data_IF_405100394478
#
_entry.id   IF_405100394478
#
_cell.length_a   1.000
_cell.length_b   1.000
_cell.length_c   1.000
_cell.angle_alpha   90.00
_cell.angle_beta   90.00
_cell.angle_gamma   90.00
#
_symmetry.space_group_name_H-M   'P 1'
#
loop_
_entity.id
_entity.type
_entity.pdbx_description
1 polymer ?
#
# COMPACT_ATOMS: atom_id res chain seq x y z
N UNK A 1 -10.16 0.04 15.31
CA UNK A 1 -10.57 0.81 13.91
C UNK A 1 -9.14 0.47 13.11
N UNK A 2 -9.43 -0.43 11.70
CA UNK A 2 -8.72 0.16 11.15
C UNK A 2 -8.38 1.53 9.82
N UNK A 3 -7.30 1.60 9.72
CA UNK A 3 -7.35 2.41 8.54
C UNK A 3 -7.64 2.12 6.55
N UNK A 4 -8.41 2.72 6.03
CA UNK A 4 -9.02 2.33 4.50
C UNK A 4 -9.90 1.31 4.31
N UNK A 5 -9.44 0.00 5.25
CA UNK A 5 -10.26 -1.62 4.58
C UNK A 5 -10.49 -1.96 6.09
N UNK A 6 -11.39 -2.71 6.38
CA UNK A 6 -11.85 -3.55 7.54
C UNK A 6 -12.81 -4.91 7.15
N UNK A 7 -13.04 -5.65 8.14
CA UNK A 7 -13.74 -6.74 8.09
C UNK A 7 -15.11 -6.30 7.33
N UNK A 8 -15.29 -5.52 6.78
CA UNK A 8 -17.25 -5.35 6.57
C UNK A 8 -16.47 -4.77 4.92
N UNK A 9 -15.63 -4.31 4.27
CA UNK A 9 -14.98 -4.01 3.16
C UNK A 9 -15.42 -4.82 1.84
N UNK A 10 -16.33 -4.60 1.07
CA UNK A 10 -16.54 -5.17 -0.01
C UNK A 10 -15.76 -4.75 -1.37
N UNK A 11 -15.17 -6.16 -1.77
CA UNK A 11 -14.37 -5.79 -2.72
C UNK A 11 -14.59 -6.61 -4.16
N UNK A 12 -14.08 -5.90 -5.29
CA UNK A 12 -14.09 -6.21 -6.33
C UNK A 12 -13.08 -6.53 -6.98
N UNK A 13 -12.51 -7.69 -8.30
CA UNK A 13 -11.07 -7.59 -8.52
C UNK A 13 -11.40 -7.87 -10.01
N UNK A 14 -10.56 -6.37 -10.55
CA UNK A 14 -10.68 -6.08 -12.04
C UNK A 14 -9.38 -7.16 -12.30
N UNK A 15 -9.57 -7.73 -13.47
CA UNK A 15 -8.59 -8.58 -14.68
C UNK A 15 -8.99 -10.55 -13.14
N UNK A 16 -10.02 -10.36 -12.89
CA UNK A 16 -10.35 -11.28 -11.64
C UNK A 16 -9.87 -12.60 -12.26
N UNK A 17 -10.09 -12.98 -13.80
CA UNK A 17 -10.41 -14.34 -14.16
C UNK A 17 -8.80 -14.52 -14.97
N UNK A 18 -7.90 -13.86 -14.59
CA UNK A 18 -6.61 -14.09 -15.24
C UNK A 18 -5.79 -14.33 -14.38
N UNK A 19 -4.61 -15.04 -14.48
CA UNK A 19 -4.26 -16.12 -13.69
C UNK A 19 -3.40 -15.23 -12.33
N UNK A 20 -3.43 -14.11 -12.12
CA UNK A 20 -2.44 -13.66 -10.90
C UNK A 20 -4.07 -13.29 -10.34
N UNK A 21 -4.68 -12.39 -10.46
CA UNK A 21 -6.13 -11.95 -10.18
C UNK A 21 -6.94 -13.73 -9.82
N UNK A 22 -7.09 -14.85 -10.44
CA UNK A 22 -7.32 -15.73 -9.38
C UNK A 22 -7.25 -16.32 -8.17
N UNK A 23 -5.21 -16.23 -8.36
CA UNK A 23 -4.43 -16.89 -7.55
C UNK A 23 -4.63 -16.19 -6.19
N UNK A 24 -4.46 -14.46 -6.69
CA UNK A 24 -4.58 -13.48 -5.69
C UNK A 24 -5.91 -13.31 -4.57
N UNK A 25 -7.09 -13.34 -5.39
CA UNK A 25 -8.61 -13.20 -4.79
C UNK A 25 -9.09 -14.59 -3.84
N UNK A 26 -8.37 -15.71 -4.29
CA UNK A 26 -8.27 -17.05 -4.04
C UNK A 26 -7.36 -16.77 -2.37
N UNK A 27 -6.62 -16.48 -2.16
CA UNK A 27 -5.88 -15.77 -0.79
C UNK A 27 -6.63 -15.20 -0.60
N UNK A 28 -6.90 -13.64 -0.66
CA UNK A 28 -7.59 -12.59 -0.05
C UNK A 28 -8.89 -13.59 0.59
N UNK A 29 -9.72 -14.25 -0.11
CA UNK A 29 -10.58 -15.24 0.02
C UNK A 29 -10.47 -15.96 1.48
N UNK A 30 -9.30 -16.91 1.17
CA UNK A 30 -8.58 -17.80 2.48
C UNK A 30 -8.66 -16.90 3.73
N UNK A 31 -8.17 -15.39 3.56
CA UNK A 31 -7.76 -15.08 4.63
C UNK A 31 -8.82 -14.35 5.16
N UNK A 32 -10.42 -14.38 4.63
CA UNK A 32 -11.54 -13.93 4.82
C UNK A 32 -11.73 -12.33 4.37
N UNK A 33 -10.80 -12.12 3.63
CA UNK A 33 -11.69 -10.74 2.59
C UNK A 33 -12.89 -10.84 1.84
N UNK A 34 -13.68 -10.28 2.01
CA UNK A 34 -15.13 -10.15 1.27
C UNK A 34 -15.02 -9.62 -0.40
N UNK A 35 -14.31 -10.64 -1.20
CA UNK A 35 -14.81 -10.59 -2.37
C UNK A 35 -15.76 -10.81 -2.38
N UNK A 36 -16.63 -9.74 -3.49
CA UNK A 36 -17.95 -10.03 -3.69
C UNK A 36 -18.49 -10.56 -4.82
N UNK A 37 -17.66 -9.83 -6.03
CA UNK A 37 -17.26 -10.37 -7.27
C UNK A 37 -16.09 -10.03 -8.07
N UNK A 38 -16.08 -9.80 -9.67
CA UNK A 38 -15.15 -9.55 -10.34
C UNK A 38 -15.16 -9.39 -11.91
N UNK A 39 -14.47 -8.37 -12.22
CA UNK A 39 -14.80 -7.73 -13.90
C UNK A 39 -13.22 -8.10 -14.46
N UNK A 40 -13.77 -9.19 -15.34
CA UNK A 40 -13.53 -9.35 -16.95
C UNK A 40 -14.41 -9.12 -18.10
N UNK A 41 -13.69 -8.14 -18.67
CA UNK A 41 -14.92 -8.01 -20.15
C UNK A 41 -15.07 -9.52 -21.20
N UNK A 42 -16.11 -9.12 -21.28
CA UNK A 42 -16.82 -10.46 -22.45
C UNK A 42 -17.00 -11.76 -21.55
N UNK A 43 -16.39 -11.66 -20.39
CA UNK A 43 -17.15 -12.81 -19.36
C UNK A 43 -18.19 -12.93 -18.47
N UNK A 44 -18.86 -11.50 -18.43
CA UNK A 44 -19.94 -11.33 -17.57
C UNK A 44 -21.43 -12.41 -17.51
N UNK A 45 -21.91 -12.93 -16.75
CA UNK A 45 -22.76 -13.97 -16.51
C UNK A 45 -21.84 -15.06 -15.92
N UNK A 46 -20.62 -15.23 -16.11
CA UNK A 46 -19.87 -16.31 -15.50
C UNK A 46 -20.21 -16.53 -13.83
N UNK A 47 -19.61 -17.58 -13.67
CA UNK A 47 -19.02 -18.00 -12.08
C UNK A 47 -17.97 -18.34 -12.17
N UNK A 48 -16.77 -17.56 -11.12
CA UNK A 48 -15.07 -17.89 -10.87
C UNK A 48 -15.10 -17.60 -9.31
N UNK A 49 -14.60 -18.63 -8.69
CA UNK A 49 -14.08 -18.70 -7.29
C UNK A 49 -15.05 -18.66 -6.40
N UNK A 50 -16.30 -19.05 -7.06
CA UNK A 50 -17.80 -19.26 -6.38
C UNK A 50 -18.63 -17.62 -6.43
N UNK A 51 -17.84 -16.66 -7.02
CA UNK A 51 -18.51 -15.30 -7.23
C UNK A 51 -18.48 -14.72 -8.85
N UNK A 52 -19.71 -13.99 -8.91
CA UNK A 52 -20.32 -13.44 -10.15
C UNK A 52 -18.92 -13.05 -11.03
N UNK A 53 -18.92 -12.87 -12.09
CA UNK A 53 -18.29 -12.02 -13.00
C UNK A 53 -18.95 -10.87 -14.04
N UNK A 54 -18.60 -10.27 -13.88
CA UNK A 54 -19.28 -9.14 -14.44
C UNK A 54 -18.04 -8.10 -15.72
N UNK A 55 -19.05 -7.55 -16.80
CA UNK A 55 -18.35 -7.09 -17.73
C UNK A 55 -17.78 -5.48 -17.48
N UNK A 56 -18.34 -4.85 -16.45
CA UNK A 56 -17.93 -3.64 -16.38
C UNK A 56 -17.67 -3.58 -14.91
N UNK A 57 -17.15 -2.17 -14.10
CA UNK A 57 -16.94 -2.09 -12.93
C UNK A 57 -18.19 -1.49 -12.12
N UNK A 58 -18.95 -0.45 -13.25
CA UNK A 58 -20.66 -0.46 -13.35
C UNK A 58 -21.38 -1.10 -12.65
N UNK A 59 -21.64 -2.51 -13.32
CA UNK A 59 -22.12 -3.55 -13.27
C UNK A 59 -22.17 -4.41 -12.04
N UNK A 60 -20.84 -4.45 -11.81
CA UNK A 60 -20.26 -4.97 -10.67
C UNK A 60 -20.11 -4.05 -9.22
N UNK A 61 -20.46 -2.72 -9.24
CA UNK A 61 -20.81 -2.14 -8.12
C UNK A 61 -22.14 -2.16 -7.87
N UNK A 62 -23.53 -1.79 -8.64
CA UNK A 62 -24.68 -1.86 -9.08
C UNK A 62 -25.21 -3.26 -8.35
N UNK A 63 -24.55 -4.24 -8.64
CA UNK A 63 -25.11 -5.79 -8.22
C UNK A 63 -24.49 -6.22 -6.63
N UNK A 64 -22.99 -5.64 -6.22
CA UNK A 64 -22.53 -6.47 -5.27
C UNK A 64 -22.43 -5.06 -4.10
N UNK A 65 -22.44 -3.79 -4.22
CA UNK A 65 -22.25 -2.81 -3.23
C UNK A 65 -21.08 -2.94 -2.77
N UNK A 66 -19.80 -3.14 -3.44
CA UNK A 66 -18.39 -2.63 -3.66
C UNK A 66 -18.05 -1.20 -3.74
N UNK A 67 -16.70 -1.38 -2.55
CA UNK A 67 -16.36 0.19 -2.70
C UNK A 67 -15.13 -0.07 -2.66
N UNK A 68 -14.75 -1.11 -2.47
CA UNK A 68 -12.87 -1.10 -3.27
C UNK A 68 -12.90 -2.11 -4.54
N UNK A 69 -11.70 -1.53 -5.38
CA UNK A 69 -11.14 -2.46 -6.35
C UNK A 69 -9.68 -2.89 -6.17
N UNK A 70 -9.40 -3.72 -6.14
CA UNK A 70 -8.23 -4.93 -6.65
C UNK A 70 -8.00 -4.68 -7.65
N UNK A 71 -6.56 -4.40 -8.29
CA UNK A 71 -6.88 -4.35 -9.88
C UNK A 71 -5.40 -4.90 -10.57
N UNK A 72 -5.41 -6.56 -11.37
CA UNK A 72 -4.08 -6.82 -11.84
C UNK A 72 -4.51 -6.88 -13.38
N UNK A 73 -5.43 -5.78 -13.92
CA UNK A 73 -5.36 -6.02 -15.41
C UNK A 73 -3.74 -5.81 -15.78
N UNK A 74 -3.10 -5.78 -17.22
CA UNK A 74 -2.26 -6.11 -17.53
C UNK A 74 -1.73 -4.39 -17.74
N UNK A 75 -0.31 -4.07 -17.83
CA UNK A 75 -0.09 -2.53 -17.61
C UNK A 75 -0.39 -1.70 -18.66
N UNK A 76 -0.80 -2.06 -19.92
CA UNK A 76 -1.24 -1.19 -21.09
C UNK A 76 -2.77 -0.91 -21.05
N UNK A 77 -3.60 -1.59 -19.45
CA UNK A 77 -4.58 -1.10 -18.97
C UNK A 77 -4.95 -0.48 -17.84
N UNK A 78 -4.37 -0.33 -16.92
CA UNK A 78 -4.22 -0.17 -15.56
C UNK A 78 -5.02 1.25 -15.76
N UNK A 79 -4.50 2.45 -16.59
CA UNK A 79 -4.96 3.42 -16.65
C UNK A 79 -6.91 3.65 -17.07
N UNK A 80 -7.32 2.95 -17.94
CA UNK A 80 -8.92 2.85 -17.72
C UNK A 80 -9.51 2.12 -16.90
N UNK A 81 -8.48 1.20 -16.42
CA UNK A 81 -9.49 0.00 -15.36
C UNK A 81 -9.40 1.26 -14.27
N UNK A 82 -8.62 2.13 -13.86
CA UNK A 82 -8.62 3.15 -12.80
C UNK A 82 -9.86 3.73 -12.76
N UNK A 83 -9.94 4.47 -14.15
CA UNK A 83 -10.60 5.57 -14.52
C UNK A 83 -12.17 4.85 -14.46
N UNK A 84 -12.54 3.88 -15.24
CA UNK A 84 -13.64 2.96 -15.17
C UNK A 84 -14.24 3.00 -13.49
N UNK A 85 -12.86 2.21 -12.68
CA UNK A 85 -13.55 2.22 -11.50
C UNK A 85 -13.73 3.90 -10.80
N UNK A 86 -13.44 4.97 -10.83
CA UNK A 86 -13.95 6.15 -9.91
C UNK A 86 -14.89 6.33 -10.78
N UNK A 87 -15.69 6.18 -12.11
CA UNK A 87 -16.86 6.84 -12.76
C UNK A 87 -17.63 5.34 -12.35
N UNK A 88 -17.45 4.47 -11.88
CA UNK A 88 -18.15 3.70 -11.08
C UNK A 88 -18.57 3.63 -9.47
N UNK A 89 -18.19 4.84 -9.24
CA UNK A 89 -18.03 4.99 -7.61
C UNK A 89 -17.45 4.33 -6.86
N UNK A 90 -16.10 3.60 -7.22
CA UNK A 90 -15.06 2.92 -6.43
C UNK A 90 -14.76 3.97 -5.16
N UNK A 91 -14.35 3.43 -3.99
CA UNK A 91 -13.78 4.72 -2.81
C UNK A 91 -12.63 4.40 -3.17
N UNK A 92 -11.55 3.38 -3.30
CA UNK A 92 -10.33 3.11 -3.28
C UNK A 92 -9.80 1.73 -4.49
N UNK A 93 -8.92 2.27 -5.06
CA UNK A 93 -8.19 1.21 -6.21
C UNK A 93 -7.01 0.60 -5.93
N UNK A 94 -6.74 -0.55 -5.36
CA UNK A 94 -5.39 -0.82 -5.19
C UNK A 94 -4.82 -1.65 -6.17
N UNK A 95 -4.07 -0.76 -6.73
CA UNK A 95 -3.49 -1.08 -7.88
C UNK A 95 -2.13 -2.20 -7.78
N UNK A 96 -1.93 -3.53 -8.21
CA UNK A 96 -0.93 -4.45 -8.05
C UNK A 96 -0.01 -4.38 -9.21
N UNK A 97 -0.63 -3.95 -10.19
CA UNK A 97 0.04 -4.47 -11.45
C UNK A 97 1.19 -3.09 -11.78
N UNK A 98 2.51 -3.96 -11.74
CA UNK A 98 3.79 -3.31 -12.34
C UNK A 98 3.87 -2.90 -13.58
N UNK A 99 4.27 -1.76 -13.88
CA UNK A 99 4.69 -1.50 -15.27
C UNK A 99 3.39 -0.24 -16.10
N UNK A 100 2.82 -0.04 -15.35
CA UNK A 100 1.71 0.75 -15.55
C UNK A 100 2.86 2.24 -16.33
N UNK A 101 2.13 2.43 -17.80
CA UNK A 101 2.54 3.59 -18.12
C UNK A 101 2.45 4.97 -17.63
N UNK A 102 3.44 5.54 -17.16
CA UNK A 102 3.84 6.95 -16.59
C UNK A 102 2.88 7.84 -16.74
N UNK A 103 2.27 7.89 -18.12
CA UNK A 103 1.72 9.14 -18.76
C UNK A 103 -0.06 8.67 -17.99
N UNK A 104 -0.73 7.27 -18.27
CA UNK A 104 -1.52 6.98 -18.24
C UNK A 104 -2.02 7.01 -16.70
N UNK A 105 -1.40 6.92 -15.62
CA UNK A 105 -1.20 6.48 -14.32
C UNK A 105 -1.38 8.26 -14.03
N UNK A 106 -0.55 9.14 -14.68
CA UNK A 106 -0.88 10.74 -14.16
C UNK A 106 -1.95 11.54 -14.69
N UNK A 107 -2.98 10.24 -15.73
CA UNK A 107 -3.95 11.02 -16.32
C UNK A 107 -5.05 10.01 -14.94
N UNK A 108 -5.08 8.82 -15.28
CA UNK A 108 -6.15 8.07 -14.19
C UNK A 108 -5.93 8.82 -12.59
N UNK A 109 -4.56 9.04 -11.94
CA UNK A 109 -4.63 9.48 -10.84
C UNK A 109 -5.48 11.00 -10.46
N UNK A 110 -5.52 11.80 -11.92
CA UNK A 110 -5.80 13.27 -11.77
C UNK A 110 -7.65 13.01 -11.54
N UNK A 111 -7.85 11.94 -12.90
CA UNK A 111 -9.69 11.43 -13.04
C UNK A 111 -10.08 10.94 -11.46
N UNK A 112 -9.17 9.91 -10.72
CA UNK A 112 -9.83 9.24 -9.56
C UNK A 112 -10.07 10.54 -8.10
N UNK A 113 -8.77 11.18 -8.46
CA UNK A 113 -8.68 12.19 -7.62
C UNK A 113 -10.67 13.17 -7.45
N UNK A 114 -10.66 13.58 -9.43
CA UNK A 114 -11.93 14.31 -9.12
C UNK A 114 -12.96 13.68 -8.77
N UNK A 115 -13.22 12.63 -9.11
CA UNK A 115 -14.11 11.65 -8.29
C UNK A 115 -14.42 10.77 -7.01
N UNK A 116 -13.08 11.85 -6.48
CA UNK A 116 -13.08 11.28 -4.97
C UNK A 116 -12.31 9.83 -4.58
N UNK A 117 -11.99 9.55 -5.33
CA UNK A 117 -11.44 8.00 -5.12
C UNK A 117 -10.19 7.82 -5.12
N UNK A 118 -9.66 7.55 -3.97
CA UNK A 118 -8.01 7.05 -3.35
C UNK A 118 -7.71 6.23 -4.24
N UNK A 119 -6.22 5.80 -4.82
CA UNK A 119 -5.92 4.74 -5.28
C UNK A 119 -4.33 4.64 -4.04
N UNK A 120 -4.38 3.09 -4.46
CA UNK A 120 -2.81 2.66 -3.63
C UNK A 120 -2.15 2.01 -5.20
N UNK A 121 -1.21 2.55 -5.33
CA UNK A 121 0.05 1.67 -6.25
C UNK A 121 0.10 2.91 -7.04
N UNK A 122 0.48 2.81 -8.17
CA UNK A 122 0.93 1.06 -9.03
C UNK A 122 1.56 0.85 -8.73
N UNK A 123 1.90 -0.67 -9.00
CA UNK A 123 3.45 -1.34 -8.47
C UNK A 123 3.48 -1.54 -6.92
N UNK A 124 2.65 -2.16 -5.84
CA UNK A 124 2.27 -2.30 -4.67
C UNK A 124 2.02 -3.57 -4.17
N UNK A 125 2.08 -4.18 -3.48
CA UNK A 125 1.57 -5.29 -2.37
C UNK A 125 0.03 -5.52 -2.26
N UNK A 126 -0.45 -3.91 -2.06
CA UNK A 126 -1.80 -3.75 -1.65
C UNK A 126 -1.71 -3.36 0.01
N UNK A 127 -2.58 -3.77 0.45
CA UNK A 127 -3.17 -3.42 1.97
C UNK A 127 -3.92 -4.96 2.50
N UNK A 128 -3.28 -4.80 4.29
CA UNK A 128 -3.51 -5.25 4.85
C UNK A 128 -3.77 -5.13 6.24
N UNK A 129 -5.07 -4.98 6.69
CA UNK A 129 -5.77 -5.22 8.00
C UNK A 129 -5.43 -6.29 9.05
N UNK A 130 -4.79 -6.40 9.99
CA UNK A 130 -4.29 -7.61 10.28
C UNK A 130 -5.87 -9.01 11.03
N UNK A 131 -5.83 -10.05 10.48
CA UNK A 131 -7.20 -10.37 10.83
C UNK A 131 -8.07 -10.20 10.42
N UNK A 132 -8.25 -9.34 9.27
CA UNK A 132 -10.09 -8.44 9.31
C UNK A 132 -10.02 -8.38 7.41
N UNK A 133 -8.79 -8.04 6.85
CA UNK A 133 -8.92 -7.78 5.41
C UNK A 133 -7.71 -7.70 4.73
N UNK A 134 -7.30 -8.26 3.60
CA UNK A 134 -6.18 -8.21 2.72
C UNK A 134 -6.76 -7.90 1.70
N UNK A 135 -6.04 -7.41 0.66
CA UNK A 135 -6.30 -6.96 -0.59
C UNK A 135 -4.66 -7.02 -1.25
N UNK A 136 -4.72 -7.34 -1.79
CA UNK A 136 -3.45 -7.54 -2.66
C UNK A 136 -2.29 -9.07 -2.04
N UNK A 137 -1.18 -8.68 -2.92
CA UNK A 137 -0.52 -9.93 -2.82
C UNK A 137 0.32 -10.27 -1.53
N UNK A 138 0.32 -9.57 -0.29
CA UNK A 138 1.31 -9.34 0.97
C UNK A 138 0.46 -11.11 1.26
N UNK A 139 1.54 -11.77 2.11
CA UNK A 139 0.92 -12.96 2.88
C UNK A 139 0.40 -13.34 3.88
N UNK A 140 -0.38 -13.17 4.11
CA UNK A 140 -1.30 -13.05 5.50
C UNK A 140 -0.59 -13.79 6.56
N UNK A 141 -0.40 -14.61 6.39
CA UNK A 141 0.75 -16.09 7.59
C UNK A 141 1.59 -14.85 8.90
N UNK A 142 2.01 -13.86 7.97
CA UNK A 142 3.00 -13.10 8.63
C UNK A 142 2.60 -11.92 9.58
N UNK A 143 1.09 -11.59 9.13
CA UNK A 143 0.40 -10.78 9.68
C UNK A 143 -0.45 -10.90 11.10
N UNK A 144 0.40 -10.69 12.30
CA UNK A 144 -0.48 -10.65 13.47
C UNK A 144 -1.48 -9.55 13.52
N UNK A 145 -2.50 -9.50 14.29
CA UNK A 145 -3.40 -8.24 15.24
C UNK A 145 -2.55 -7.65 16.22
N UNK A 146 -2.31 -6.54 15.67
CA UNK A 146 -1.57 -5.50 17.08
C UNK A 146 -1.43 -4.20 16.72
N UNK A 147 -0.67 -3.44 17.35
CA UNK A 147 -0.70 -1.97 17.76
C UNK A 147 -0.15 -0.99 17.08
N UNK A 148 0.82 -1.72 15.96
CA UNK A 148 1.60 -1.00 14.93
C UNK A 148 1.29 -1.06 13.69
N UNK A 149 1.21 0.24 13.32
CA UNK A 149 1.28 0.77 11.58
C UNK A 149 1.78 0.86 10.95
N UNK A 150 1.66 0.03 9.46
CA UNK A 150 2.86 0.00 8.57
C UNK A 150 2.80 0.37 7.31
N UNK A 151 4.01 1.59 6.92
CA UNK A 151 3.77 2.21 5.77
C UNK A 151 5.03 1.94 4.79
N UNK A 152 4.99 1.43 3.75
CA UNK A 152 6.43 1.03 2.55
C UNK A 152 6.24 0.89 1.22
N UNK A 153 7.71 1.61 0.82
CA UNK A 153 7.50 1.43 -0.77
C UNK A 153 7.67 0.00 -1.32
N UNK A 154 8.50 -0.86 -0.77
CA UNK A 154 8.76 -2.29 -0.81
C UNK A 154 7.55 -3.41 -0.42
N UNK A 155 7.42 -3.83 -1.60
CA UNK A 155 7.05 -5.15 -1.28
C UNK A 155 7.51 -6.16 -0.19
N UNK A 156 8.80 -6.01 -0.45
CA UNK A 156 9.65 -7.63 0.37
C UNK A 156 10.12 -6.79 1.88
N UNK A 157 10.67 -5.65 1.80
CA UNK A 157 10.26 -4.91 3.26
C UNK A 157 9.45 -4.65 4.09
N UNK A 158 8.34 -4.43 3.42
CA UNK A 158 6.99 -4.64 4.29
C UNK A 158 6.90 -6.19 5.28
N UNK A 159 7.27 -7.34 4.13
CA UNK A 159 7.21 -8.70 4.80
C UNK A 159 8.25 -8.31 5.77
N UNK A 160 9.42 -8.16 6.20
CA UNK A 160 10.73 -8.14 6.43
C UNK A 160 10.13 -7.24 7.73
N UNK A 161 9.98 -6.11 7.53
CA UNK A 161 9.34 -4.87 8.42
C UNK A 161 8.19 -5.52 9.50
N UNK A 162 6.92 -6.40 9.13
CA UNK A 162 6.11 -7.18 9.78
C UNK A 162 6.67 -8.26 10.58
N UNK A 163 7.44 -8.74 9.81
CA UNK A 163 8.12 -9.97 10.71
C UNK A 163 8.91 -9.60 11.70
N UNK A 164 9.64 -8.33 11.34
CA UNK A 164 10.65 -7.79 12.27
C UNK A 164 9.65 -7.83 14.08
N UNK A 165 8.29 -6.39 14.21
CA UNK A 165 7.85 -6.12 14.56
C UNK A 165 6.89 -7.66 15.32
N UNK A 166 6.46 -8.03 14.43
CA UNK A 166 5.78 -9.73 15.37
C UNK A 166 7.17 -10.29 16.21
N UNK A 167 8.36 -10.80 15.82
CA UNK A 167 9.45 -10.97 16.76
C UNK A 167 9.55 -10.37 17.57
N UNK A 168 9.28 -9.34 17.76
CA UNK A 168 9.58 -8.44 18.83
C UNK A 168 8.14 -8.38 20.10
N UNK A 169 7.57 -8.95 19.54
CA UNK A 169 6.22 -9.71 20.45
C UNK A 169 5.10 -8.61 20.49
N UNK A 170 5.42 -7.70 19.26
CA UNK A 170 3.86 -6.75 19.12
C UNK A 170 2.99 -7.78 17.29
N UNK A 171 2.23 -6.78 17.08
CA UNK A 171 1.55 -7.13 15.94
C UNK A 171 1.23 -5.64 15.29
N UNK A 172 0.38 -5.65 13.80
CA UNK A 172 0.03 -4.96 12.87
C UNK A 172 -1.60 -4.27 13.07
N UNK A 173 -1.77 -3.40 13.53
CA UNK A 173 -3.12 -2.92 12.78
C UNK A 173 -3.44 -2.64 11.38
N UNK A 174 -2.98 -2.36 10.77
CA UNK A 174 -2.85 -1.75 9.41
C UNK A 174 -1.52 -1.75 8.53
N UNK A 175 -1.22 -2.66 7.84
CA UNK A 175 0.71 -2.66 6.61
C UNK A 175 -0.14 -2.44 5.34
N UNK A 176 0.54 -0.69 4.82
CA UNK A 176 0.26 -0.53 3.40
C UNK A 176 1.48 -0.25 2.43
N UNK A 177 1.30 -0.75 1.58
CA UNK A 177 2.26 -0.74 0.30
C UNK A 177 2.07 -0.07 -0.66
N UNK A 178 2.53 1.46 -0.52
CA UNK A 178 2.09 2.63 -1.62
C UNK A 178 3.00 2.34 -3.44
N UNK A 179 4.16 1.12 -3.06
CA UNK A 179 4.20 1.31 -4.19
C UNK A 179 5.67 1.86 -5.15
N UNK A 180 6.57 1.72 -5.76
CA UNK A 180 7.88 2.17 -5.98
C UNK A 180 7.71 2.47 -7.33
N UNK A 181 7.02 2.93 -8.15
CA UNK A 181 6.74 3.65 -9.34
C UNK A 181 6.62 5.51 -9.32
N UNK A 182 7.07 5.88 -9.82
CA UNK A 182 7.24 7.37 -10.23
C UNK A 182 5.86 7.97 -9.87
N UNK A 183 4.73 7.70 -10.41
CA UNK A 183 3.86 8.29 -9.76
C UNK A 183 3.10 7.17 -9.07
N UNK A 184 2.94 7.38 -7.55
CA UNK A 184 1.96 6.87 -6.72
C UNK A 184 0.20 7.32 -6.38
N UNK A 185 -0.46 6.35 -5.90
CA UNK A 185 -1.91 7.13 -5.59
C UNK A 185 -1.43 7.48 -3.53
N UNK A 186 -2.08 7.20 -2.82
CA UNK A 186 -1.49 7.73 -1.57
C UNK A 186 0.01 7.55 -1.37
N UNK A 187 0.79 8.50 -0.88
CA UNK A 187 1.79 8.90 -0.21
C UNK A 187 1.80 9.00 1.22
N UNK A 188 2.80 8.66 2.22
CA UNK A 188 3.24 8.62 3.67
C UNK A 188 2.24 10.05 4.02
N UNK A 189 1.82 11.46 3.11
CA UNK A 189 1.87 12.45 3.78
C UNK A 189 -0.05 11.79 4.04
N UNK A 190 -0.54 11.34 3.68
CA UNK A 190 -2.26 10.98 3.48
C UNK A 190 -2.23 9.85 4.42
N UNK A 191 -1.36 8.59 4.68
CA UNK A 191 -1.54 7.66 5.21
C UNK A 191 -1.17 8.20 6.97
N UNK A 192 -0.06 8.78 7.09
CA UNK A 192 0.01 9.01 8.26
C UNK A 192 -0.52 9.74 9.86
N UNK A 193 -1.47 10.79 8.67
CA UNK A 193 -2.42 11.33 9.64
C UNK A 193 -3.57 10.30 9.64
N UNK A 194 -4.26 9.37 9.17
CA UNK A 194 -5.05 8.07 9.22
C UNK A 194 -4.51 7.37 10.70
N UNK A 195 -2.52 6.94 10.46
CA UNK A 195 -2.58 6.50 11.22
C UNK A 195 -2.56 6.76 12.85
N UNK A 196 -2.02 8.26 12.69
CA UNK A 196 -2.39 9.47 14.22
C UNK A 196 -3.69 9.17 14.42
N UNK A 197 -4.75 9.34 13.76
CA UNK A 197 -5.81 9.26 14.16
C UNK A 197 -6.52 7.98 14.35
N UNK A 198 -6.03 6.75 14.15
CA UNK A 198 -6.66 5.09 14.68
C UNK A 198 -6.22 5.32 16.26
N UNK A 199 -6.41 4.76 16.44
CA UNK A 199 -6.80 4.97 18.13
C UNK A 199 -5.93 3.16 18.86
N UNK A 200 -6.32 2.59 17.80
CA UNK A 200 -5.35 1.07 17.99
C UNK A 200 -3.86 1.31 17.18
N UNK A 201 -3.88 2.06 16.59
CA UNK A 201 -2.55 2.38 16.27
C UNK A 201 -1.17 3.11 17.19
N UNK A 202 -0.58 2.77 18.01
CA UNK A 202 0.78 3.14 18.51
C UNK A 202 1.75 3.63 18.26
N UNK A 203 2.42 3.06 17.33
CA UNK A 203 3.10 3.58 17.14
C UNK A 203 3.65 2.74 15.10
N UNK A 204 4.42 3.91 14.47
CA UNK A 204 4.27 3.25 13.26
C UNK A 204 5.37 3.08 12.58
N UNK A 205 5.90 1.94 11.76
CA UNK A 205 6.54 1.96 10.77
C UNK A 205 7.00 2.35 9.66
N UNK A 206 7.90 3.26 9.60
CA UNK A 206 8.04 3.93 7.49
C UNK A 206 9.01 3.47 7.25
N UNK A 207 9.02 2.37 5.55
CA UNK A 207 10.20 1.99 4.92
C UNK A 207 9.81 2.74 3.85
N UNK A 208 11.26 3.52 3.56
CA UNK A 208 11.26 4.38 2.33
C UNK A 208 12.66 3.87 1.61
N UNK A 209 12.91 4.55 0.47
CA UNK A 209 13.84 4.31 -0.39
C UNK A 209 14.55 5.19 -0.89
N UNK A 210 15.76 5.23 -2.17
CA UNK A 210 16.47 6.20 -2.77
C UNK A 210 15.42 6.99 -4.03
N UNK A 211 15.52 8.48 -4.18
CA UNK A 211 14.91 8.73 -5.23
C UNK A 211 13.22 9.33 -4.54
N UNK A 212 13.21 10.92 -5.60
CA UNK A 212 12.55 11.79 -4.90
C UNK A 212 12.35 12.17 -3.67
N UNK A 213 11.44 13.02 -2.99
CA UNK A 213 11.60 13.58 -1.52
C UNK A 213 10.23 13.43 -0.74
N UNK A 214 9.49 11.96 -1.09
CA UNK A 214 8.68 11.88 -0.55
C UNK A 214 8.59 11.71 1.17
N UNK A 215 9.96 10.69 1.34
CA UNK A 215 10.35 11.28 2.92
C UNK A 215 10.80 12.56 3.54
N UNK A 216 10.99 13.08 2.68
CA UNK A 216 11.48 14.15 3.06
C UNK A 216 10.26 15.09 3.56
N UNK A 217 9.06 14.96 2.69
CA UNK A 217 8.08 15.71 3.15
C UNK A 217 7.12 14.74 4.36
N UNK A 218 7.47 13.62 4.05
CA UNK A 218 6.65 13.06 5.44
C UNK A 218 7.54 13.42 6.72
N UNK A 219 8.89 13.55 6.51
CA UNK A 219 9.69 14.19 8.14
C UNK A 219 8.69 15.42 8.43
N UNK A 220 8.73 16.23 7.64
CA UNK A 220 8.53 17.73 7.85
C UNK A 220 6.82 17.45 8.43
N UNK A 221 5.73 16.69 8.01
CA UNK A 221 4.58 16.04 8.75
C UNK A 221 4.79 15.62 10.04
N UNK A 222 5.68 14.67 10.21
CA UNK A 222 6.16 14.11 11.45
C UNK A 222 6.19 15.11 12.48
N UNK A 223 7.46 15.98 12.15
CA UNK A 223 7.34 17.21 13.16
C UNK A 223 6.47 18.03 13.42
N UNK A 224 5.54 18.13 13.03
CA UNK A 224 4.18 19.25 12.82
C UNK A 224 3.02 18.46 13.47
N UNK A 225 2.92 17.50 13.18
CA UNK A 225 1.29 17.00 13.50
C UNK A 225 1.13 15.39 13.67
N UNK A 226 2.40 14.47 13.90
CA UNK A 226 2.38 13.15 14.18
C UNK A 226 2.90 13.14 15.87
N UNK A 227 1.99 12.88 16.47
CA UNK A 227 2.32 12.41 17.87
C UNK A 227 3.15 11.11 18.19
N UNK A 228 2.29 10.30 17.73
CA UNK A 228 2.97 8.74 17.50
C UNK A 228 3.76 8.47 17.39
N UNK A 229 5.23 7.40 18.29
CA UNK A 229 6.54 7.37 17.89
C UNK A 229 6.82 6.83 16.54
N UNK A 230 7.67 7.08 15.74
CA UNK A 230 7.65 7.02 14.05
C UNK A 230 9.18 6.07 14.07
N UNK A 231 9.40 4.63 13.45
CA UNK A 231 10.28 4.14 13.40
C UNK A 231 10.47 4.39 11.74
N UNK A 232 11.67 4.27 11.14
CA UNK A 232 12.32 4.44 9.97
C UNK A 232 13.18 3.87 9.44
N UNK A 233 13.01 2.70 8.21
CA UNK A 233 14.20 2.09 7.46
C UNK A 233 14.34 3.16 6.08
N UNK A 234 15.27 3.53 5.58
CA UNK A 234 15.79 4.05 4.39
C UNK A 234 16.56 2.80 3.56
N UNK A 235 15.80 2.29 1.87
CA UNK A 235 16.85 1.59 1.57
C UNK A 235 17.57 2.15 0.42
N UNK A 236 18.17 1.70 -0.16
CA UNK A 236 19.19 1.45 -0.88
C UNK A 236 20.65 2.57 -0.61
N UNK A 237 20.73 2.36 0.75
CA UNK A 237 22.06 3.13 1.29
C UNK A 237 23.26 3.17 0.35
N UNK A 238 23.67 2.21 -0.04
CA UNK A 238 24.60 2.15 -0.85
C UNK A 238 24.96 2.14 -2.18
N UNK A 239 23.10 2.59 -2.72
CA UNK A 239 23.19 2.61 -3.84
C UNK A 239 24.30 3.41 -4.83
N UNK A 240 24.75 2.99 -5.91
CA UNK A 240 25.95 4.12 -7.13
C UNK A 240 24.59 4.94 -7.72
N UNK A 241 24.91 6.39 -7.72
CA UNK A 241 24.33 7.18 -8.32
C UNK A 241 24.22 6.70 -9.72
N UNK A 242 22.87 7.32 -9.77
CA UNK A 242 22.32 7.28 -11.92
C UNK A 242 21.96 5.90 -12.26
N UNK A 243 22.00 4.94 -10.57
CA UNK A 243 21.18 3.71 -11.19
C UNK A 243 20.58 3.13 -10.63
N UNK A 244 18.86 2.57 -11.33
CA UNK A 244 18.29 2.17 -10.70
C UNK A 244 17.97 1.33 -9.75
N UNK A 245 17.22 1.29 -9.03
CA UNK A 245 17.76 0.14 -7.42
C UNK A 245 15.92 -0.38 -7.76
N UNK A 246 16.12 -1.71 -8.77
CA UNK A 246 14.54 -2.34 -8.45
C UNK A 246 13.25 -1.69 -8.72
N UNK A 247 12.93 -0.95 -8.29
CA UNK A 247 12.00 0.11 -8.43
C UNK A 247 11.90 1.51 -9.36
N UNK A 248 11.68 1.42 -10.47
CA UNK A 248 11.58 3.05 -11.25
C UNK A 248 11.60 4.52 -10.66
N UNK A 249 10.96 4.43 -9.71
CA UNK A 249 11.02 5.20 -8.48
C UNK A 249 12.95 5.78 -7.96
N UNK A 250 13.42 4.08 -7.93
CA UNK A 250 14.26 4.12 -6.68
C UNK A 250 15.69 4.88 -7.51
N UNK A 251 15.99 5.77 -8.20
CA UNK A 251 16.81 6.64 -8.56
C UNK A 251 17.35 7.49 -7.64
N UNK A 252 18.84 7.87 -7.64
CA UNK A 252 19.37 9.15 -7.13
C UNK A 252 20.00 10.11 -8.49
N UNK A 253 19.42 11.17 -8.76
CA UNK A 253 19.15 12.50 -9.47
C UNK A 253 20.20 13.20 -9.33
N UNK A 254 21.72 13.47 -9.06
CA UNK A 254 21.92 14.60 -8.59
C UNK A 254 22.86 14.19 -7.28
N UNK A 255 22.26 15.28 -6.72
CA UNK A 255 22.51 15.08 -4.94
C UNK A 255 21.82 15.22 -3.99
N UNK A 256 20.37 15.19 -4.64
CA UNK A 256 18.67 15.10 -4.16
C UNK A 256 18.49 13.29 -4.11
N UNK A 257 17.52 13.41 -2.91
CA UNK A 257 16.92 12.00 -2.64
C UNK A 257 17.80 10.74 -2.65
N UNK A 258 19.20 11.14 -1.53
CA UNK A 258 19.93 10.14 -1.18
C UNK A 258 19.48 9.48 0.00
N UNK A 259 19.79 8.15 0.42
CA UNK A 259 19.45 7.61 1.61
C UNK A 259 19.87 8.25 3.08
N UNK A 260 21.31 8.90 2.87
CA UNK A 260 21.80 10.26 3.78
C UNK A 260 20.67 11.07 4.41
N UNK A 261 20.41 11.57 3.13
CA UNK A 261 19.79 13.01 3.25
C UNK A 261 18.26 12.51 4.02
N UNK A 262 17.67 11.77 3.00
CA UNK A 262 16.42 11.31 4.30
C UNK A 262 16.49 11.11 5.27
N UNK A 263 17.33 9.71 5.83
CA UNK A 263 17.61 9.60 7.03
C UNK A 263 17.80 10.59 8.16
N UNK A 264 18.60 11.97 7.74
CA UNK A 264 18.89 12.69 8.35
C UNK A 264 17.91 13.89 8.56
N UNK A 265 16.57 14.24 7.95
CA UNK A 265 15.53 14.53 7.78
C UNK A 265 14.65 13.82 8.68
N UNK A 266 14.48 12.60 9.13
CA UNK A 266 13.42 11.82 9.62
C UNK A 266 13.88 12.17 10.77
N UNK A 267 15.31 11.92 11.36
CA UNK A 267 15.86 12.42 13.07
C UNK A 267 15.99 13.57 13.38
N UNK A 268 15.74 14.89 11.98
CA UNK A 268 15.51 15.92 12.95
C UNK A 268 13.99 16.25 13.10
N UNK A 269 13.50 15.30 12.32
CA UNK A 269 11.76 15.23 12.72
C UNK A 269 11.43 14.31 14.01
N UNK A 270 12.71 13.67 14.88
CA UNK A 270 12.47 13.09 15.51
C UNK A 270 11.81 11.52 15.33
N UNK A 271 12.44 11.04 14.37
CA UNK A 271 11.97 9.52 14.20
C UNK A 271 13.17 8.35 15.02
N UNK A 272 12.76 7.33 14.93
CA UNK A 272 14.02 6.75 15.39
C UNK A 272 14.19 5.75 13.94
N UNK A 273 15.43 6.40 13.76
CA UNK A 273 15.94 5.81 12.41
C UNK A 273 16.75 4.81 12.70
N UNK A 274 16.73 3.41 11.49
CA UNK A 274 17.37 2.25 12.19
C UNK A 274 18.22 2.02 10.50
N UNK A 275 19.49 1.77 10.24
CA UNK A 275 20.40 1.27 9.28
C UNK A 275 20.10 -0.42 9.01
N UNK A 276 19.54 -0.90 9.54
CA UNK A 276 19.25 -2.52 9.10
C UNK A 276 17.99 -2.54 9.09
N UNK A 277 17.03 -3.07 8.16
CA UNK A 277 15.72 -3.71 8.47
C UNK A 277 15.21 -4.56 9.58
N UNK A 278 16.54 -5.56 9.80
CA UNK A 278 16.42 -5.89 10.87
C UNK A 278 16.30 -5.44 12.43
N UNK A 279 16.44 -4.45 12.74
CA UNK A 279 16.49 -3.84 13.54
C UNK A 279 15.11 -2.86 13.93
N UNK A 280 13.95 -2.87 13.20
CA UNK A 280 13.07 -2.64 12.89
C UNK A 280 12.19 -2.68 14.43
N UNK A 281 12.06 -4.35 14.80
CA UNK A 281 11.31 -5.05 15.90
C UNK A 281 12.02 -4.38 17.16
N UNK A 282 13.48 -4.39 17.28
CA UNK A 282 13.88 -3.87 18.21
C UNK A 282 13.50 -2.22 18.90
N UNK A 283 13.84 -1.52 17.78
CA UNK A 283 13.35 0.17 17.58
C UNK A 283 11.79 0.33 18.33
N UNK A 284 10.99 -0.73 17.80
CA UNK A 284 9.51 -0.44 18.06
C UNK A 284 9.56 -1.17 19.11
N UNK A 285 10.23 -1.82 19.85
CA UNK A 285 9.92 -1.98 21.15
C UNK A 285 10.85 -0.68 22.21
N UNK A 286 12.01 -0.50 21.76
CA UNK A 286 12.38 0.80 22.15
C UNK A 286 11.62 2.13 22.63
N UNK A 287 10.83 2.25 21.47
CA UNK A 287 9.71 3.47 21.39
C UNK A 287 8.46 3.50 22.11
N UNK A 288 7.71 1.70 22.15
CA UNK A 288 6.70 1.81 22.86
C UNK A 288 7.12 1.52 24.71
N UNK A 289 8.19 1.43 25.43
CA UNK A 289 8.41 1.21 26.22
C UNK A 289 8.54 2.45 26.94
N UNK A 290 9.22 3.81 25.82
CA UNK A 290 9.66 4.72 26.78
C UNK A 290 8.08 5.90 26.39
N UNK A 291 6.87 5.08 26.15
CA UNK A 291 5.61 5.50 26.22
C UNK A 291 4.83 5.65 27.67
#
# INVERSE_FOLDING_TARGET
>A
MSILVNKDTKVIVQGFTGKEGSFHAEQCLAYGTQIVGGVTPNKGGQEHLGKPVFNTVSEAVKATGATVSMIFVPPAFVGDAVMEAAEAGIELAVIITEGAPVKDMQMAKAHATKHGMKTLGPNCPGIITAEECKIGIMPGSIFKKGNVGLISKSGTLTYEGTNQVVQAGYGITTAVGIGGDPIIGLSYNQLLPMFEADPETEAIVMIGEIGGDLEIQAAKLIKEQITKPVVAFIAGQTAPKGKTMGHAGAIVSGSAGTAAEKMAALEAAGVKVVVSPAEIGKAIAEVLKNK
#
